data_IF_370826044417
#
_entry.id   IF_370826044417
#
_cell.length_a   1.000
_cell.length_b   1.000
_cell.length_c   1.000
_cell.angle_alpha   90.00
_cell.angle_beta   90.00
_cell.angle_gamma   90.00
#
_symmetry.space_group_name_H-M   'P 1'
#
loop_
_entity.id
_entity.type
_entity.pdbx_description
1 polymer ?
#
# COMPACT_ATOMS: atom_id res chain seq x y z
N UNK A 1 -17.33 7.87 -14.73
CA UNK A 1 -18.42 8.14 -13.43
C UNK A 1 -19.50 7.84 -13.28
N UNK A 2 -20.30 7.19 -13.51
CA UNK A 2 -21.77 6.60 -13.62
C UNK A 2 -21.51 5.62 -12.62
N UNK A 3 -20.43 4.16 -13.34
CA UNK A 3 -20.18 3.30 -12.82
C UNK A 3 -19.74 3.75 -11.22
N UNK A 4 -18.73 4.30 -11.19
CA UNK A 4 -18.41 4.65 -9.52
C UNK A 4 -19.17 4.65 -8.43
N UNK A 5 -20.43 5.41 -9.22
CA UNK A 5 -21.52 5.82 -8.43
C UNK A 5 -22.68 5.12 -8.05
N UNK A 6 -22.24 3.55 -8.39
CA UNK A 6 -23.42 2.79 -8.49
C UNK A 6 -23.16 1.92 -7.35
N UNK A 7 -23.94 1.52 -6.06
CA UNK A 7 -24.39 0.82 -5.04
C UNK A 7 -23.33 -0.35 -4.94
N UNK A 8 -23.54 -0.96 -6.41
CA UNK A 8 -22.60 -2.72 -6.25
C UNK A 8 -21.06 -1.55 -6.23
N UNK A 9 -20.77 -0.63 -7.15
CA UNK A 9 -19.29 -0.59 -7.21
C UNK A 9 -19.07 -0.07 -4.91
N UNK A 10 -19.86 0.18 -4.62
CA UNK A 10 -19.17 1.21 -3.31
C UNK A 10 -19.80 0.14 -2.38
N UNK A 11 -20.25 -0.90 -2.71
CA UNK A 11 -19.79 -2.17 -1.46
C UNK A 11 -18.85 -2.08 -0.90
N UNK A 12 -19.38 -2.42 0.50
CA UNK A 12 -17.82 -2.89 1.56
C UNK A 12 -17.65 -4.46 1.31
N UNK A 13 -16.70 -4.98 1.77
CA UNK A 13 -15.72 -6.31 1.46
C UNK A 13 -16.54 -7.30 2.61
N UNK A 14 -16.92 -6.30 3.88
CA UNK A 14 -17.47 -7.25 5.27
C UNK A 14 -19.01 -7.10 5.10
N UNK A 15 -19.39 -8.23 4.96
CA UNK A 15 -20.69 -8.62 4.96
C UNK A 15 -21.69 -7.92 6.03
N UNK A 16 -22.85 -7.20 5.55
CA UNK A 16 -23.93 -7.24 6.27
C UNK A 16 -24.72 -8.16 6.86
N UNK A 17 -24.66 -7.96 7.94
CA UNK A 17 -26.03 -9.02 8.99
C UNK A 17 -25.84 -10.39 8.70
N UNK A 18 -26.84 -11.00 8.33
CA UNK A 18 -26.82 -12.61 7.92
C UNK A 18 -26.51 -13.16 6.41
N UNK A 19 -26.15 -11.84 5.82
CA UNK A 19 -25.86 -11.77 4.39
C UNK A 19 -24.67 -13.22 4.08
N UNK A 20 -23.39 -13.47 4.93
CA UNK A 20 -22.61 -14.52 4.85
C UNK A 20 -23.21 -16.09 5.23
N UNK A 21 -24.11 -15.91 5.75
CA UNK A 21 -25.16 -17.26 6.17
C UNK A 21 -25.77 -17.73 4.92
N UNK A 22 -26.59 -16.46 4.63
CA UNK A 22 -27.05 -17.09 3.12
C UNK A 22 -26.76 -17.06 2.03
N UNK A 23 -25.71 -16.37 1.52
CA UNK A 23 -24.72 -16.40 0.74
C UNK A 23 -23.01 -16.42 0.62
N UNK A 24 -22.49 -17.24 1.51
CA UNK A 24 -21.38 -17.25 1.77
C UNK A 24 -20.45 -17.63 0.47
N UNK A 25 -21.29 -17.84 -1.18
CA UNK A 25 -20.09 -17.81 -2.25
C UNK A 25 -20.36 -16.20 -2.53
N UNK A 26 -20.97 -15.48 -2.08
CA UNK A 26 -21.13 -14.11 -2.82
C UNK A 26 -21.65 -14.13 -4.21
N UNK A 27 -22.29 -14.70 -4.21
CA UNK A 27 -23.05 -15.11 -5.51
C UNK A 27 -23.52 -13.99 -6.32
N UNK A 28 -24.68 -13.48 -5.38
CA UNK A 28 -25.37 -12.36 -5.22
C UNK A 28 -24.90 -10.96 -4.75
N UNK A 29 -23.95 -11.24 -4.96
CA UNK A 29 -22.63 -9.56 -4.73
C UNK A 29 -23.54 -8.94 -3.44
N UNK A 30 -23.51 -9.74 -2.97
CA UNK A 30 -24.11 -8.69 -1.24
C UNK A 30 -23.10 -7.79 -0.59
N UNK A 31 -21.63 -7.72 -1.18
CA UNK A 31 -20.69 -7.42 -0.61
C UNK A 31 -19.70 -7.35 -1.99
N UNK A 32 -18.67 -6.72 -1.90
CA UNK A 32 -17.19 -6.16 -2.76
C UNK A 32 -16.46 -7.89 -2.45
N UNK A 33 -15.61 -8.52 -3.62
CA UNK A 33 -15.09 -9.63 -3.38
C UNK A 33 -13.60 -8.64 -3.05
N UNK A 34 -12.83 -9.14 -2.43
CA UNK A 34 -11.33 -9.38 -1.74
C UNK A 34 -10.67 -9.13 -2.71
N UNK A 35 -10.31 -8.22 -3.65
CA UNK A 35 -9.05 -8.26 -4.20
C UNK A 35 -7.34 -7.92 -3.68
N UNK A 36 -6.79 -8.73 -4.20
CA UNK A 36 -5.16 -7.98 -3.57
C UNK A 36 -5.25 -6.69 -5.05
N UNK A 37 -4.35 -5.59 -4.59
CA UNK A 37 -3.77 -4.51 -5.46
C UNK A 37 -3.02 -5.06 -6.22
N UNK A 38 -2.96 -4.56 -7.34
CA UNK A 38 -1.82 -4.87 -8.28
C UNK A 38 -0.09 -4.17 -8.16
N UNK A 39 1.04 -4.70 -8.31
CA UNK A 39 1.96 -3.79 -7.69
C UNK A 39 2.25 -2.30 -8.09
N UNK A 40 1.49 -2.30 -9.16
CA UNK A 40 1.80 -0.64 -9.56
C UNK A 40 0.88 0.16 -8.55
N UNK A 41 -0.09 -0.60 -8.31
CA UNK A 41 -1.55 0.15 -7.36
C UNK A 41 -0.93 0.50 -6.34
N UNK A 42 0.26 -0.69 -5.49
CA UNK A 42 0.86 -0.51 -4.48
C UNK A 42 1.93 0.30 -4.48
N UNK A 43 2.46 0.43 -5.32
CA UNK A 43 3.62 1.29 -5.69
C UNK A 43 3.12 2.67 -5.31
N UNK A 44 2.01 3.01 -6.24
CA UNK A 44 1.46 4.37 -5.89
C UNK A 44 0.61 4.58 -4.91
N UNK A 45 0.09 3.88 -4.02
CA UNK A 45 -0.32 3.82 -2.73
C UNK A 45 0.75 4.20 -1.57
N UNK A 46 1.97 3.80 -1.30
CA UNK A 46 3.03 4.28 -1.09
C UNK A 46 3.52 5.63 -1.40
N UNK A 47 3.63 6.26 -2.53
CA UNK A 47 3.72 7.20 -2.67
C UNK A 47 2.78 8.20 -2.16
N UNK A 48 1.26 7.55 -2.48
CA UNK A 48 0.60 8.65 -1.83
C UNK A 48 0.39 9.09 -0.24
N UNK A 49 0.84 7.56 0.17
CA UNK A 49 0.58 7.55 2.03
C UNK A 49 2.40 8.65 1.97
N UNK A 50 3.38 8.39 1.92
CA UNK A 50 4.74 8.75 1.88
C UNK A 50 4.61 10.55 1.80
N UNK A 51 3.47 11.56 0.51
CA UNK A 51 3.01 12.14 0.16
C UNK A 51 4.19 12.55 -0.61
N UNK A 52 4.75 11.84 -1.51
CA UNK A 52 6.38 12.15 -2.75
C UNK A 52 4.95 11.50 -3.81
N UNK A 53 3.56 11.58 -4.00
CA UNK A 53 2.88 11.25 -5.03
C UNK A 53 2.95 12.47 -5.82
N UNK A 54 3.65 12.39 -7.13
CA UNK A 54 3.85 13.30 -8.30
C UNK A 54 2.52 13.19 -9.69
N UNK A 55 1.55 13.98 -9.39
CA UNK A 55 0.01 13.60 -9.66
C UNK A 55 -0.01 14.73 -10.88
N UNK A 56 1.33 15.17 -11.50
CA UNK A 56 1.18 15.89 -12.92
C UNK A 56 0.94 15.18 -14.03
N UNK A 57 -0.17 15.41 -14.81
CA UNK A 57 -0.65 14.43 -15.81
C UNK A 57 0.03 14.80 -17.37
N UNK A 58 0.08 13.92 -18.00
CA UNK A 58 0.69 13.48 -19.42
C UNK A 58 2.26 13.94 -19.35
N UNK A 59 3.05 14.06 -20.49
CA UNK A 59 3.87 14.29 -20.86
C UNK A 59 5.08 12.85 -20.91
N UNK A 60 6.05 12.51 -21.17
CA UNK A 60 7.04 11.29 -21.45
C UNK A 60 6.96 10.42 -20.37
N UNK A 61 7.46 9.26 -20.33
CA UNK A 61 7.94 8.28 -19.49
C UNK A 61 8.95 7.98 -18.87
N UNK A 62 8.65 7.48 -17.70
CA UNK A 62 9.71 8.34 -16.49
C UNK A 62 10.60 6.88 -15.78
N UNK A 63 11.71 6.80 -15.38
CA UNK A 63 12.71 6.03 -14.43
C UNK A 63 11.85 5.40 -13.57
N UNK A 64 11.70 4.15 -13.54
CA UNK A 64 11.35 3.43 -12.21
C UNK A 64 11.44 4.02 -11.00
N UNK A 65 12.53 4.94 -10.67
CA UNK A 65 12.96 5.55 -9.34
C UNK A 65 11.91 6.95 -9.40
N UNK A 66 11.10 7.50 -10.49
CA UNK A 66 10.31 8.53 -10.15
C UNK A 66 9.34 8.08 -9.39
N UNK A 67 8.64 9.68 -9.19
CA UNK A 67 8.05 9.65 -7.92
C UNK A 67 6.14 9.27 -8.55
N UNK A 68 6.19 9.68 -10.42
CA UNK A 68 5.16 9.46 -10.82
C UNK A 68 4.30 8.58 -10.72
N UNK A 69 2.96 8.55 -11.25
CA UNK A 69 2.27 7.16 -10.87
C UNK A 69 3.12 6.07 -11.37
N UNK A 70 2.53 5.11 -11.62
CA UNK A 70 3.40 3.82 -12.31
C UNK A 70 2.88 3.82 -13.91
N UNK A 71 1.57 4.11 -13.75
CA UNK A 71 1.32 4.72 -15.34
C UNK A 71 2.41 5.15 -16.30
N UNK A 72 2.76 6.27 -15.69
CA UNK A 72 4.08 6.62 -16.60
C UNK A 72 5.65 6.00 -16.72
N UNK A 73 5.80 5.00 -15.83
CA UNK A 73 6.87 4.30 -16.05
C UNK A 73 7.18 3.88 -17.13
N UNK A 74 8.80 4.20 -17.33
CA UNK A 74 9.15 3.15 -18.78
C UNK A 74 9.24 2.31 -18.30
N UNK A 75 8.60 1.33 -19.68
CA UNK A 75 8.77 -0.39 -19.56
C UNK A 75 9.94 -0.85 -20.45
N UNK A 76 10.73 -1.56 -20.19
CA UNK A 76 11.71 -1.59 -21.27
C UNK A 76 12.44 -3.41 -21.08
N UNK A 77 11.89 -4.07 -22.27
CA UNK A 77 11.67 -5.45 -21.87
C UNK A 77 12.80 -6.28 -21.33
N UNK A 78 14.02 -5.74 -21.26
CA UNK A 78 15.11 -6.32 -21.33
C UNK A 78 15.60 -5.87 -19.59
N UNK A 79 14.51 -5.08 -19.00
CA UNK A 79 14.92 -4.22 -18.07
C UNK A 79 13.87 -4.07 -16.87
N UNK A 80 13.08 -4.85 -16.19
CA UNK A 80 12.13 -4.88 -15.77
C UNK A 80 12.30 -3.90 -14.17
N UNK A 81 11.39 -3.35 -13.67
CA UNK A 81 11.45 -2.97 -12.57
C UNK A 81 11.72 -3.96 -11.54
N UNK A 82 12.72 -3.87 -11.07
CA UNK A 82 12.59 -5.28 -9.69
C UNK A 82 11.60 -5.09 -8.74
N UNK A 83 10.92 -4.39 -8.39
CA UNK A 83 9.61 -4.22 -7.54
C UNK A 83 8.66 -4.53 -8.04
N UNK A 84 8.26 -4.54 -9.24
CA UNK A 84 6.95 -4.21 -9.86
C UNK A 84 7.15 -5.97 -10.44
N UNK A 85 8.62 -6.56 -10.73
CA UNK A 85 8.35 -8.12 -10.91
C UNK A 85 7.71 -9.00 -9.99
N UNK A 86 8.34 -8.77 -8.28
CA UNK A 86 8.24 -9.39 -7.62
C UNK A 86 7.13 -9.12 -6.66
N UNK A 87 5.97 -8.06 -7.24
CA UNK A 87 4.88 -7.85 -7.26
C UNK A 87 3.48 -8.17 -8.10
N UNK A 88 3.99 -9.59 -9.11
CA UNK A 88 3.28 -10.13 -10.25
C UNK A 88 3.03 -9.36 -11.34
N UNK A 89 3.70 -8.32 -11.78
CA UNK A 89 3.82 -7.66 -12.96
C UNK A 89 4.20 -8.47 -13.92
N UNK A 90 3.30 -8.27 -15.18
CA UNK A 90 3.15 -9.12 -16.71
C UNK A 90 4.68 -8.70 -16.94
N UNK A 91 5.52 -9.87 -17.60
CA UNK A 91 6.49 -10.16 -18.65
C UNK A 91 5.53 -9.41 -19.84
N UNK A 92 6.58 -8.41 -20.38
CA UNK A 92 6.01 -7.62 -21.29
C UNK A 92 6.39 -8.08 -22.44
N UNK A 93 6.97 -9.61 -22.53
CA UNK A 93 7.90 -10.19 -23.45
C UNK A 93 6.72 -11.01 -24.17
N UNK A 94 5.49 -11.41 -23.63
CA UNK A 94 4.83 -12.26 -23.80
C UNK A 94 3.29 -11.84 -23.32
N UNK A 95 2.27 -12.04 -24.54
CA UNK A 95 0.61 -11.71 -23.95
C UNK A 95 0.41 -12.77 -22.74
N UNK A 96 -0.76 -12.16 -21.80
CA UNK A 96 -0.87 -12.64 -20.56
C UNK A 96 -2.61 -13.06 -20.62
N UNK A 97 -3.75 -13.86 -20.55
CA UNK A 97 -4.67 -13.72 -20.43
C UNK A 97 -5.38 -12.96 -18.90
N UNK A 98 -4.53 -13.28 -17.80
CA UNK A 98 -4.98 -12.77 -16.52
C UNK A 98 -3.17 -12.80 -15.89
N UNK A 99 -3.11 -11.74 -14.95
CA UNK A 99 -2.30 -11.56 -13.94
C UNK A 99 -2.04 -12.54 -12.98
N UNK A 100 -0.49 -13.37 -12.96
CA UNK A 100 -0.87 -13.99 -11.36
C UNK A 100 -0.87 -13.27 -10.21
N UNK A 101 -1.30 -13.89 -9.44
CA UNK A 101 -1.24 -13.41 -8.01
C UNK A 101 -0.86 -14.66 -6.78
N UNK A 102 -0.09 -14.09 -6.60
CA UNK A 102 1.17 -15.08 -5.82
C UNK A 102 1.65 -14.19 -4.05
N UNK A 103 1.63 -15.36 -3.04
CA UNK A 103 2.02 -14.55 -1.74
C UNK A 103 3.48 -15.57 -1.78
N UNK A 104 4.51 -14.94 -1.64
CA UNK A 104 5.64 -15.61 -2.00
C UNK A 104 6.65 -14.52 -1.01
N UNK A 105 7.69 -15.63 -0.19
CA UNK A 105 8.36 -14.92 1.04
C UNK A 105 9.11 -13.56 0.25
N UNK A 106 9.36 -13.80 -1.03
CA UNK A 106 10.30 -12.49 -1.74
C UNK A 106 9.35 -11.08 -1.91
N UNK A 107 8.35 -10.95 -1.84
CA UNK A 107 7.52 -9.95 -1.38
C UNK A 107 7.61 -9.21 -0.40
N UNK A 108 7.66 -9.81 0.93
CA UNK A 108 7.46 -9.63 2.23
C UNK A 108 9.21 -9.30 2.50
N UNK A 109 10.27 -9.62 1.81
CA UNK A 109 11.54 -9.45 1.87
C UNK A 109 11.78 -7.80 1.37
N UNK A 110 11.20 -8.05 0.16
CA UNK A 110 11.31 -6.68 -0.74
C UNK A 110 10.58 -5.56 0.16
N UNK A 111 9.17 -5.99 0.70
CA UNK A 111 8.87 -4.53 1.39
C UNK A 111 9.56 -4.02 2.56
N UNK A 112 10.64 -5.16 3.34
CA UNK A 112 11.22 -4.50 4.27
C UNK A 112 12.74 -3.91 3.87
N UNK A 113 13.32 -4.78 2.54
CA UNK A 113 14.73 -4.52 2.44
C UNK A 113 14.72 -3.53 1.00
N UNK A 114 13.72 -3.17 0.06
CA UNK A 114 14.03 -2.50 -0.93
C UNK A 114 14.71 -0.94 -0.51
N UNK A 115 15.33 -0.56 -0.95
CA UNK A 115 15.86 1.00 -0.42
C UNK A 115 14.83 1.73 -0.99
N UNK A 116 13.92 2.08 -2.05
CA UNK A 116 12.97 2.32 -2.24
C UNK A 116 11.68 2.39 -1.32
N UNK A 117 11.16 1.44 -1.15
CA UNK A 117 10.36 1.67 0.09
C UNK A 117 10.97 1.90 1.09
N UNK A 118 12.16 1.62 2.04
CA UNK A 118 12.67 2.51 2.87
C UNK A 118 12.56 3.71 3.14
N UNK A 119 13.11 4.43 1.88
CA UNK A 119 13.11 6.18 1.74
C UNK A 119 11.80 6.55 1.52
N UNK A 120 10.44 5.66 1.11
CA UNK A 120 9.24 6.20 1.26
C UNK A 120 8.81 6.24 2.45
N UNK A 121 8.68 5.45 3.58
CA UNK A 121 8.55 5.09 5.05
C UNK A 121 9.58 5.78 5.51
N UNK A 122 10.73 6.03 5.56
CA UNK A 122 11.35 7.36 6.34
C UNK A 122 10.31 8.70 6.00
N UNK A 123 10.54 9.14 4.26
CA UNK A 123 9.20 10.56 4.02
C UNK A 123 8.22 10.29 4.93
N UNK A 124 7.32 8.99 4.85
CA UNK A 124 6.11 9.10 5.31
C UNK A 124 6.19 9.33 7.16
N UNK A 125 7.23 8.80 7.80
CA UNK A 125 7.64 9.06 9.31
C UNK A 125 7.45 10.54 9.61
N UNK A 126 8.93 11.22 8.72
CA UNK A 126 8.83 12.31 8.68
C UNK A 126 7.85 14.05 8.39
N UNK A 127 6.66 13.13 7.35
CA UNK A 127 5.00 13.61 7.10
C UNK A 127 4.46 13.49 8.34
N UNK A 128 4.46 12.28 9.12
CA UNK A 128 3.62 12.39 10.52
C UNK A 128 4.15 12.99 11.38
N UNK A 129 5.44 13.07 11.56
CA UNK A 129 6.08 13.91 12.60
C UNK A 129 6.07 15.75 12.45
N UNK A 130 6.48 15.68 11.39
CA UNK A 130 6.32 17.26 10.59
C UNK A 130 4.47 17.55 11.11
N UNK A 131 3.93 16.59 11.67
CA UNK A 131 2.33 17.62 11.41
C UNK A 131 2.17 18.19 13.37
N UNK A 132 1.94 19.52 13.40
CA UNK A 132 1.98 19.74 14.48
C UNK A 132 0.72 19.42 15.67
N UNK A 133 -0.29 18.71 14.68
CA UNK A 133 -1.54 18.35 15.09
C UNK A 133 -1.60 17.41 15.66
N UNK A 134 -0.41 16.47 15.44
CA UNK A 134 -0.09 14.73 16.06
C UNK A 134 0.83 14.52 16.74
N UNK A 135 0.58 15.12 18.49
CA UNK A 135 1.59 15.22 19.60
C UNK A 135 1.77 13.94 19.96
N UNK A 136 0.99 12.95 20.23
CA UNK A 136 1.59 11.82 20.41
C UNK A 136 1.28 10.59 19.60
N UNK A 137 2.26 9.51 20.44
CA UNK A 137 2.49 8.07 19.12
C UNK A 137 1.49 7.47 19.06
N UNK A 138 0.13 7.57 19.44
CA UNK A 138 -0.98 7.15 19.47
C UNK A 138 -1.64 7.79 18.55
N UNK A 139 -1.96 9.31 18.18
CA UNK A 139 -2.10 9.93 17.25
C UNK A 139 -1.26 10.07 15.61
N UNK A 140 -0.03 9.49 16.02
CA UNK A 140 0.59 9.59 14.59
C UNK A 140 0.59 8.28 14.00
N UNK A 141 0.33 7.18 14.69
CA UNK A 141 -0.12 5.61 14.67
C UNK A 141 -1.33 5.78 13.66
N UNK A 142 -2.38 6.28 14.38
CA UNK A 142 -3.36 5.59 13.85
C UNK A 142 -3.60 6.74 12.23
N UNK A 143 -3.20 8.04 12.64
CA UNK A 143 -3.33 9.17 11.61
C UNK A 143 -2.04 8.10 9.90
N UNK A 144 -1.35 7.50 10.51
CA UNK A 144 -0.55 6.43 9.54
C UNK A 144 -1.62 5.72 9.13
N UNK A 145 -2.62 4.72 9.73
CA UNK A 145 -3.05 3.79 9.46
C UNK A 145 -4.70 4.73 8.66
N UNK A 146 -4.82 5.69 8.61
CA UNK A 146 -5.62 6.56 7.82
C UNK A 146 -4.96 6.35 6.55
N UNK A 147 -3.97 7.05 6.42
CA UNK A 147 -2.97 7.39 5.18
C UNK A 147 -3.03 6.54 4.62
N UNK A 148 -2.54 5.43 4.85
CA UNK A 148 -1.97 4.13 4.18
C UNK A 148 -3.60 3.00 4.09
N UNK A 149 -4.50 2.88 4.90
CA UNK A 149 -5.00 1.80 4.89
C UNK A 149 -6.70 2.91 4.86
N UNK A 150 -6.84 3.77 5.20
CA UNK A 150 -8.65 4.44 5.08
C UNK A 150 -9.33 3.99 6.10
N UNK A 151 -8.70 3.60 7.30
CA UNK A 151 -8.88 3.50 8.58
C UNK A 151 -8.11 3.39 9.58
N UNK A 152 -8.57 3.41 10.86
CA UNK A 152 -8.15 4.15 11.95
C UNK A 152 -7.39 2.97 12.76
N UNK A 153 -6.46 2.61 13.35
CA UNK A 153 -5.63 1.36 14.28
C UNK A 153 -6.81 0.71 14.55
N UNK A 154 -6.90 -0.51 15.48
CA UNK A 154 -7.23 -1.57 15.81
C UNK A 154 -6.43 -1.02 16.95
N UNK A 155 -7.35 -1.73 18.84
CA UNK A 155 -6.23 -1.36 19.71
C UNK A 155 -5.35 -2.42 20.05
N UNK A 156 -5.02 -3.55 19.35
CA UNK A 156 -3.95 -4.52 19.10
C UNK A 156 -2.98 -3.66 18.40
N UNK A 157 -3.38 -3.35 16.96
CA UNK A 157 -2.12 -2.87 16.33
C UNK A 157 -1.49 -1.47 16.65
N UNK A 158 -2.37 -0.47 17.67
CA UNK A 158 -2.31 0.82 18.23
C UNK A 158 -0.76 0.01 19.28
N UNK A 159 -1.32 -1.41 20.31
CA UNK A 159 -0.51 -1.33 20.74
C UNK A 159 0.46 -2.00 21.20
N UNK A 160 0.81 -3.10 19.85
CA UNK A 160 2.03 -3.12 18.86
C UNK A 160 2.70 -2.23 18.52
N UNK A 161 2.32 -1.62 17.99
CA UNK A 161 3.62 0.00 17.42
C UNK A 161 3.97 0.49 18.64
N UNK A 162 3.37 1.08 19.74
CA UNK A 162 4.30 1.22 20.60
C UNK A 162 4.95 0.33 21.34
N UNK A 163 5.04 -0.90 21.45
CA UNK A 163 6.15 -1.56 21.83
C UNK A 163 7.40 -1.54 20.93
N UNK A 164 6.74 -1.56 19.26
CA UNK A 164 7.86 -1.87 18.96
C UNK A 164 8.52 -0.54 18.51
N UNK A 165 7.90 0.37 19.26
CA UNK A 165 8.65 1.84 18.85
C UNK A 165 9.20 1.99 20.77
N UNK A 166 8.89 1.56 21.94
CA UNK A 166 9.46 1.51 23.35
C UNK A 166 10.95 0.59 22.58
N UNK A 167 10.61 -0.14 22.18
CA UNK A 167 11.94 -1.10 21.95
C UNK A 167 12.81 -0.84 21.40
N UNK A 168 12.83 -0.55 19.68
CA UNK A 168 13.37 0.40 19.23
C UNK A 168 14.20 2.05 20.11
N UNK A 169 13.77 2.48 20.24
CA UNK A 169 13.78 3.46 21.22
C UNK A 169 15.36 3.19 22.09
N UNK A 170 15.08 2.17 23.08
CA UNK A 170 15.88 1.98 24.07
C UNK A 170 17.01 0.90 23.56
N UNK A 171 16.93 0.16 21.86
CA UNK A 171 17.98 0.13 21.55
C UNK A 171 18.93 0.74 20.95
N UNK A 172 18.19 1.69 20.45
CA UNK A 172 19.19 3.22 19.82
C UNK A 172 19.67 3.21 21.27
N UNK A 173 19.52 3.86 22.11
CA UNK A 173 19.68 4.14 23.56
C UNK A 173 20.92 3.22 24.04
N UNK A 174 20.82 2.12 23.92
CA UNK A 174 22.29 0.99 23.77
C UNK A 174 23.36 1.37 23.01
N UNK A 175 22.63 1.73 21.88
CA UNK A 175 23.74 1.63 20.74
C UNK A 175 24.63 2.99 21.14
N UNK A 176 24.50 3.88 21.80
CA UNK A 176 24.86 5.31 21.95
C UNK A 176 25.41 5.49 23.68
N UNK A 177 25.65 4.44 24.17
CA UNK A 177 26.45 4.49 25.46
C UNK A 177 27.39 3.01 25.34
#
# INVERSE_FOLDING_TARGET
REIAFTRTFQLAVTPLGKATEMDPDNRFLARAHVRRLEGEAIRDAMLQASGSLDRSPLGGSDNADSNRRSLYQRIIRNRLNPFLTVMDAPVPTSTTGRRDVTNVPAQSLTMMNDPFILSLAERFANRVKGDENLKTVEAQVDAMFQMALNRAATPDELKGAKAFLGDANAQAAAALA
#
